data_IF_540989350825
#
_entry.id   IF_540989350825
#
_cell.length_a   1.000
_cell.length_b   1.000
_cell.length_c   1.000
_cell.angle_alpha   90.00
_cell.angle_beta   90.00
_cell.angle_gamma   90.00
#
_symmetry.space_group_name_H-M   'P 1'
#
loop_
_entity.id
_entity.type
_entity.pdbx_description
1 polymer ?
#
# COMPACT_ATOMS: atom_id res chain seq x y z
N UNK A 1 24.94 3.21 14.11
CA UNK A 1 24.42 1.97 14.40
C UNK A 1 24.84 0.91 12.75
N UNK A 2 24.81 0.19 12.78
CA UNK A 2 24.80 -0.59 11.53
C UNK A 2 23.04 -0.94 10.97
N UNK A 3 22.79 -1.06 9.99
CA UNK A 3 21.17 -1.67 9.48
C UNK A 3 21.29 -2.57 8.44
N UNK A 4 20.79 -3.70 9.02
CA UNK A 4 20.57 -5.02 8.70
C UNK A 4 19.97 -4.68 7.33
N UNK A 5 19.64 -5.47 6.62
CA UNK A 5 19.07 -5.40 5.15
C UNK A 5 17.63 -5.06 5.25
N UNK A 6 17.25 -3.57 5.32
CA UNK A 6 15.41 -3.01 5.75
C UNK A 6 14.97 -3.92 5.10
N UNK A 7 13.74 -4.60 5.76
CA UNK A 7 12.74 -4.86 5.21
C UNK A 7 11.41 -4.08 4.63
N UNK A 8 11.37 -4.00 2.85
CA UNK A 8 10.33 -3.66 1.71
C UNK A 8 9.49 -3.78 2.33
N UNK A 9 8.63 -2.87 2.98
CA UNK A 9 6.97 -2.37 3.21
C UNK A 9 6.54 -1.71 1.32
N UNK A 10 5.23 -2.28 1.08
CA UNK A 10 4.44 -1.68 0.12
C UNK A 10 3.46 -1.17 0.87
N UNK A 11 2.99 0.08 0.74
CA UNK A 11 1.82 1.02 1.51
C UNK A 11 0.58 0.70 0.40
N UNK A 12 -0.73 0.14 0.84
CA UNK A 12 -1.49 0.00 -0.39
C UNK A 12 -3.18 0.67 0.48
N UNK A 13 -3.17 1.70 -0.62
CA UNK A 13 -4.40 1.82 0.06
C UNK A 13 -5.16 3.50 -0.85
N UNK A 14 -6.33 4.19 -0.01
CA UNK A 14 -6.65 5.13 -1.07
C UNK A 14 -6.44 6.60 -1.07
N UNK A 15 -5.68 7.09 -2.21
CA UNK A 15 -5.34 8.32 -2.06
C UNK A 15 -5.88 9.65 -1.48
N UNK A 16 -6.99 9.33 -0.89
CA UNK A 16 -8.32 10.06 -0.23
C UNK A 16 -7.72 10.05 1.41
N UNK A 17 -6.82 9.01 2.18
CA UNK A 17 -6.38 9.09 3.11
C UNK A 17 -4.66 9.22 3.06
N UNK A 18 -5.05 10.00 2.36
CA UNK A 18 -3.16 10.89 2.08
C UNK A 18 -2.63 10.93 3.54
N UNK A 19 -3.30 11.51 4.50
CA UNK A 19 -2.52 12.19 5.75
C UNK A 19 -2.28 10.45 6.63
N UNK A 20 -3.14 9.25 6.75
CA UNK A 20 -3.13 8.22 7.05
C UNK A 20 -2.13 7.37 6.21
N UNK A 21 -1.76 7.53 5.05
CA UNK A 21 -0.75 6.65 4.48
C UNK A 21 0.76 7.90 4.56
N UNK A 22 0.85 9.07 4.62
CA UNK A 22 2.22 9.93 4.62
C UNK A 22 2.11 9.57 6.35
N UNK A 23 1.38 9.32 7.26
CA UNK A 23 1.51 9.00 8.68
C UNK A 23 2.59 7.58 8.70
N UNK A 24 2.06 6.85 8.49
CA UNK A 24 2.70 5.44 8.13
C UNK A 24 3.70 5.49 7.68
N UNK A 25 4.17 5.42 6.75
CA UNK A 25 5.36 6.21 6.26
C UNK A 25 6.21 6.49 6.50
N UNK A 26 6.10 7.73 7.49
CA UNK A 26 7.05 8.16 9.01
C UNK A 26 6.78 6.93 9.74
N UNK A 27 6.07 6.68 10.14
CA UNK A 27 6.21 5.58 11.32
C UNK A 27 7.34 4.47 10.82
N UNK A 28 6.89 3.71 9.79
CA UNK A 28 7.39 2.75 8.95
C UNK A 28 9.37 3.01 8.98
N UNK A 29 9.61 4.27 8.17
CA UNK A 29 10.74 4.93 7.54
C UNK A 29 11.59 5.19 9.16
N UNK A 30 10.93 5.26 10.61
CA UNK A 30 11.45 5.28 11.69
C UNK A 30 11.73 3.81 12.66
N UNK A 31 11.11 3.09 11.82
CA UNK A 31 11.37 1.34 12.14
C UNK A 31 11.96 0.93 11.35
N UNK A 32 12.94 1.90 10.42
CA UNK A 32 14.14 1.27 9.93
C UNK A 32 13.79 0.89 8.41
N UNK A 33 12.21 0.77 7.57
CA UNK A 33 11.57 -0.28 6.67
C UNK A 33 11.82 0.75 5.33
N UNK A 34 12.08 0.22 4.63
CA UNK A 34 11.69 1.05 3.02
C UNK A 34 10.58 0.61 2.66
N UNK A 35 10.05 2.10 2.31
CA UNK A 35 8.79 2.37 1.89
C UNK A 35 8.68 2.61 1.08
N UNK A 36 7.70 1.82 0.07
CA UNK A 36 7.10 1.79 -1.50
C UNK A 36 5.95 2.18 -1.02
N UNK A 37 5.20 3.16 -2.05
CA UNK A 37 3.67 3.90 -1.51
C UNK A 37 3.27 4.77 -3.35
N UNK A 38 2.12 4.87 -3.22
CA UNK A 38 1.23 5.50 -3.85
C UNK A 38 2.02 6.95 -3.74
N UNK A 39 1.58 8.00 -4.70
CA UNK A 39 2.12 9.29 -4.59
C UNK A 39 0.62 9.82 -4.89
N UNK A 40 0.57 10.73 -3.60
CA UNK A 40 -0.24 11.68 -3.64
C UNK A 40 -0.10 12.57 -5.06
N UNK A 41 -0.47 12.92 -6.19
CA UNK A 41 0.25 14.12 -7.49
C UNK A 41 -1.32 15.69 -6.74
N UNK A 42 -0.46 16.39 -6.56
CA UNK A 42 -1.10 18.18 -6.43
C UNK A 42 -2.10 18.12 -7.95
N UNK A 43 -2.11 17.04 -9.21
CA UNK A 43 -2.31 17.04 -10.20
C UNK A 43 -3.39 16.17 -10.31
N UNK A 44 -4.68 16.42 -10.53
CA UNK A 44 -5.92 15.37 -10.34
C UNK A 44 -5.26 14.84 -11.76
N UNK A 45 -5.50 13.53 -12.06
CA UNK A 45 -5.03 12.69 -13.22
C UNK A 45 -6.00 12.64 -13.87
N UNK A 46 -5.78 13.51 -14.65
CA UNK A 46 -7.63 13.23 -15.59
C UNK A 46 -7.38 12.42 -16.37
N UNK A 47 -6.13 11.64 -16.95
CA UNK A 47 -6.36 10.69 -17.77
C UNK A 47 -6.63 9.35 -17.58
N UNK A 48 -7.82 8.56 -17.99
CA UNK A 48 -7.86 7.16 -17.23
C UNK A 48 -6.49 6.33 -17.65
N UNK A 49 -5.47 6.84 -19.12
CA UNK A 49 -4.52 5.19 -19.58
C UNK A 49 -3.68 6.29 -18.13
N UNK A 50 -3.26 6.70 -17.84
CA UNK A 50 -2.21 7.35 -16.83
C UNK A 50 -2.70 6.53 -15.53
N UNK A 51 -3.87 6.93 -15.30
CA UNK A 51 -4.60 6.02 -13.95
C UNK A 51 -4.53 4.45 -13.94
N UNK A 52 -4.57 4.07 -15.49
CA UNK A 52 -4.36 3.01 -15.67
C UNK A 52 -2.72 2.36 -15.01
N UNK A 53 -2.19 3.18 -15.09
CA UNK A 53 -0.31 2.98 -15.88
C UNK A 53 0.20 3.39 -14.52
N UNK A 54 -0.56 4.01 -13.75
CA UNK A 54 -0.20 3.78 -11.91
C UNK A 54 -0.68 2.81 -11.16
N UNK A 55 -1.95 2.67 -11.76
CA UNK A 55 -2.18 1.30 -10.93
C UNK A 55 -1.03 0.09 -11.24
N UNK A 56 -0.64 -0.42 -12.72
CA UNK A 56 0.09 -1.44 -12.75
C UNK A 56 1.91 -0.78 -12.05
N UNK A 57 1.85 0.50 -12.18
CA UNK A 57 3.49 0.74 -11.62
C UNK A 57 3.58 0.27 -10.06
N UNK A 58 2.27 0.65 -8.99
CA UNK A 58 1.94 -0.10 -7.80
C UNK A 58 1.88 -1.85 -7.77
N UNK A 59 1.35 -2.38 -8.86
CA UNK A 59 1.61 -3.76 -8.78
C UNK A 59 3.14 -3.81 -9.32
N UNK A 60 3.85 -3.32 -9.47
CA UNK A 60 5.08 -3.95 -9.84
C UNK A 60 6.13 -3.00 -8.39
N UNK A 61 5.42 -2.16 -7.48
CA UNK A 61 6.24 -1.92 -6.13
C UNK A 61 5.81 -3.22 -5.44
N UNK A 62 4.31 -3.78 -5.24
CA UNK A 62 4.52 -5.03 -4.36
C UNK A 62 5.38 -6.21 -5.27
N UNK A 63 5.64 -6.71 -6.28
CA UNK A 63 6.76 -7.11 -6.69
C UNK A 63 8.40 -6.89 -5.61
N UNK A 64 8.55 -5.84 -5.63
CA UNK A 64 9.69 -5.75 -5.09
C UNK A 64 9.67 -5.45 -3.94
N UNK A 65 8.63 -5.17 -2.69
CA UNK A 65 8.38 -5.48 -1.30
C UNK A 65 8.40 -6.88 -0.72
N UNK A 66 8.90 -6.87 0.44
CA UNK A 66 8.25 -8.13 1.32
C UNK A 66 7.22 -8.45 1.83
N UNK A 67 6.59 -7.25 2.02
CA UNK A 67 5.14 -7.48 2.45
C UNK A 67 4.84 -6.15 2.29
N UNK A 68 3.28 -5.87 2.00
CA UNK A 68 2.04 -5.11 2.46
C UNK A 68 1.16 -4.51 3.79
N UNK A 69 1.29 -3.68 3.47
CA UNK A 69 0.56 -2.38 4.36
C UNK A 69 -0.61 -1.58 3.57
N UNK A 70 -1.84 -2.16 4.49
CA UNK A 70 -2.90 -1.62 3.94
C UNK A 70 -3.55 -0.53 4.88
N UNK A 71 -3.50 0.84 4.68
CA UNK A 71 -4.25 1.75 4.99
C UNK A 71 -5.52 2.12 5.06
N UNK A 72 -6.31 1.25 5.33
CA UNK A 72 -7.94 1.43 5.46
C UNK A 72 -8.52 2.04 6.69
N UNK A 73 -8.45 3.49 7.37
CA UNK A 73 -9.01 3.87 7.94
C UNK A 73 -10.35 3.82 7.93
N UNK A 74 -11.29 3.12 9.09
CA UNK A 74 -12.76 3.00 9.10
C UNK A 74 -12.97 1.70 8.15
N UNK A 75 -11.97 0.78 8.05
CA UNK A 75 -12.29 -0.31 7.18
C UNK A 75 -12.36 -0.38 5.76
N UNK A 76 -12.03 1.06 5.31
CA UNK A 76 -12.56 1.33 3.53
C UNK A 76 -11.64 0.37 2.58
N UNK A 77 -11.82 -0.34 1.84
CA UNK A 77 -11.24 -0.59 1.09
C UNK A 77 -11.68 -0.42 -0.54
N UNK A 78 -11.00 0.31 -1.86
CA UNK A 78 -11.00 0.79 -2.81
C UNK A 78 -10.80 -0.69 -3.70
N UNK A 79 -11.66 -0.19 -5.00
CA UNK A 79 -11.17 -1.21 -5.97
C UNK A 79 -10.05 -1.58 -6.40
N UNK A 80 -9.18 -0.48 -6.23
CA UNK A 80 -7.49 -0.42 -6.48
C UNK A 80 -6.93 -1.19 -5.37
N UNK A 81 -7.16 -0.94 -3.86
CA UNK A 81 -6.50 -1.70 -3.23
C UNK A 81 -6.95 -2.89 -2.81
N UNK A 82 -8.28 -3.19 -3.83
CA UNK A 82 -8.67 -4.71 -3.18
C UNK A 82 -7.73 -5.69 -4.50
N UNK A 83 -7.74 -5.06 -5.49
CA UNK A 83 -6.77 -5.93 -6.78
C UNK A 83 -5.09 -5.65 -6.07
N UNK A 84 -4.81 -5.17 -5.48
CA UNK A 84 -3.33 -4.29 -4.67
C UNK A 84 -3.18 -6.12 -3.92
N UNK A 85 -4.65 -5.93 -2.95
CA UNK A 85 -4.52 -7.07 -1.93
C UNK A 85 -4.21 -8.25 -2.68
N UNK A 86 -5.40 -8.57 -3.84
CA UNK A 86 -5.26 -10.04 -4.04
C UNK A 86 -4.17 -10.38 -5.58
N UNK A 87 -3.44 -9.10 -5.66
CA UNK A 87 -2.43 -9.68 -6.43
C UNK A 87 -1.28 -10.13 -5.35
N UNK A 88 -1.14 -9.33 -4.34
CA UNK A 88 0.01 -9.81 -3.17
C UNK A 88 -0.32 -11.06 -2.70
N UNK A 89 -1.73 -11.63 -2.13
CA UNK A 89 -1.92 -12.42 -2.02
C UNK A 89 -1.86 -13.85 -2.91
N UNK A 90 -1.91 -13.47 -4.20
CA UNK A 90 -1.20 -14.91 -5.15
C UNK A 90 0.20 -14.57 -5.45
N UNK A 91 0.98 -13.38 -4.86
CA UNK A 91 2.32 -13.76 -4.59
C UNK A 91 2.95 -14.70 -3.57
N UNK A 92 1.69 -14.60 -2.34
CA UNK A 92 2.07 -15.27 -1.18
C UNK A 92 3.02 -14.49 -0.09
N UNK A 93 2.87 -13.07 -0.29
CA UNK A 93 3.33 -11.79 0.28
C UNK A 93 2.60 -11.72 1.83
N UNK A 94 2.94 -11.19 2.83
CA UNK A 94 2.20 -11.06 3.79
C UNK A 94 1.43 -9.86 3.60
N UNK A 95 0.42 -9.84 3.99
CA UNK A 95 -0.47 -8.51 3.97
C UNK A 95 -1.19 -8.37 5.13
N UNK A 96 -1.18 -6.75 5.75
CA UNK A 96 -1.57 -6.54 7.18
C UNK A 96 -2.72 -5.35 7.55
N UNK A 97 -3.08 -5.02 7.99
CA UNK A 97 -4.52 -4.15 7.60
C UNK A 97 -4.36 -2.86 9.20
N UNK A 98 -4.90 -1.60 8.62
CA UNK A 98 -5.13 -0.73 9.83
C UNK A 98 -5.66 -0.84 10.90
N UNK A 99 -7.48 -1.44 10.26
CA UNK A 99 -8.29 -2.31 10.41
C UNK A 99 -8.74 -3.36 10.01
N UNK A 100 -8.79 -4.56 10.97
CA UNK A 100 -8.98 -5.78 10.53
C UNK A 100 -10.17 -6.05 9.52
N UNK A 101 -10.23 -6.41 8.54
CA UNK A 101 -11.75 -6.58 7.82
C UNK A 101 -12.13 -7.95 8.52
N UNK A 102 -13.98 -7.84 8.56
CA UNK A 102 -14.65 -8.47 8.89
C UNK A 102 -14.62 -10.09 8.60
N UNK A 103 -13.74 -10.82 9.31
CA UNK A 103 -14.00 -11.98 9.29
C UNK A 103 -15.21 -12.56 8.52
N UNK A 104 -14.98 -13.68 7.16
CA UNK A 104 -16.10 -13.85 7.00
C UNK A 104 -16.86 -15.70 7.46
N UNK A 105 -16.65 -15.49 8.80
CA UNK A 105 -17.36 -16.56 9.74
C UNK A 105 -17.83 -15.18 10.33
N UNK A 106 -19.05 -14.78 10.30
CA UNK A 106 -20.59 -14.73 10.98
C UNK A 106 -21.31 -14.98 10.01
#
# INVERSE_FOLDING_TARGET
>A
MAVDRPRIVCLCGSLRFGNELAAERTRLTLDLAIVLAPEATEVSVPDPSLARSLGELHLRRIDLADEVRIVNPGGYIGEATRREIAYADALGKSVTYFHEPPTRDS
#
